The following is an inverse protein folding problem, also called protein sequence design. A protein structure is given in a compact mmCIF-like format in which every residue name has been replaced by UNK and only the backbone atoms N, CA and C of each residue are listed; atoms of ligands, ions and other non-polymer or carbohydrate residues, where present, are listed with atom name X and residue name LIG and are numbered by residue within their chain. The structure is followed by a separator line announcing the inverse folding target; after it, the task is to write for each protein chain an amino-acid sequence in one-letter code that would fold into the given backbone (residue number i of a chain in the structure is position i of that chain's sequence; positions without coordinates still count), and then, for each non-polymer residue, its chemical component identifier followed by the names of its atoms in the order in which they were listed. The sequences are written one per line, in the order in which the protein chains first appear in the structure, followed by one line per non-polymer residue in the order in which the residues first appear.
data_IF_577783742602
#
_entry.id   IF_577783742602
#
_cell.length_a   1.000
_cell.length_b   1.000
_cell.length_c   1.000
_cell.angle_alpha   90.00
_cell.angle_beta   90.00
_cell.angle_gamma   90.00
#
_symmetry.space_group_name_H-M   'P 1'
#
loop_
_entity.id
_entity.type
_entity.pdbx_description
1 polymer ?
#
# COMPACT_ATOMS: atom_id res chain seq x y z
N UNK A 1 11.82 17.12 13.72
CA UNK A 1 11.64 15.64 13.76
C UNK A 1 12.08 15.16 12.74
N UNK A 2 13.00 13.94 12.19
CA UNK A 2 13.48 13.59 11.14
C UNK A 2 12.75 13.02 10.13
N UNK A 3 12.83 12.96 9.04
CA UNK A 3 11.88 12.29 7.78
C UNK A 3 11.31 11.20 8.04
N UNK A 4 12.02 10.12 9.17
CA UNK A 4 11.29 8.63 9.35
C UNK A 4 10.10 9.05 10.20
N UNK A 5 10.31 9.94 10.99
CA UNK A 5 9.08 10.50 11.85
C UNK A 5 8.22 10.92 11.23
N UNK A 6 8.68 12.11 10.68
CA UNK A 6 7.23 12.68 9.57
C UNK A 6 6.72 11.98 8.81
N UNK A 7 6.92 10.57 7.93
CA UNK A 7 5.94 9.90 7.37
C UNK A 7 5.38 9.04 8.31
N UNK A 8 5.98 8.95 9.19
CA UNK A 8 4.93 7.76 10.42
C UNK A 8 4.02 9.00 10.71
N UNK A 9 4.44 9.72 11.14
CA UNK A 9 3.06 10.79 11.52
C UNK A 9 2.15 11.33 10.54
N UNK A 10 2.60 11.82 9.12
CA UNK A 10 1.87 11.35 8.19
C UNK A 10 0.89 10.03 8.22
N UNK A 11 1.38 8.98 8.38
CA UNK A 11 0.39 7.77 8.07
C UNK A 11 -0.17 7.99 9.32
N UNK A 12 -0.07 8.62 10.13
CA UNK A 12 -0.82 8.62 11.87
C UNK A 12 -2.22 9.73 11.11
N UNK A 13 -1.90 10.68 10.63
CA UNK A 13 -3.03 11.72 10.30
C UNK A 13 -3.78 11.22 8.57
N UNK A 14 -3.26 10.18 8.37
CA UNK A 14 -4.37 9.71 7.10
C UNK A 14 -5.13 8.43 7.98
N UNK A 15 -4.38 7.72 9.54
CA UNK A 15 -5.28 6.82 9.71
C UNK A 15 -6.50 7.73 10.63
N UNK A 16 -5.94 8.73 11.46
CA UNK A 16 -7.11 9.77 11.84
C UNK A 16 -8.51 10.42 10.95
N UNK A 17 -7.71 10.76 9.74
CA UNK A 17 -8.28 10.83 8.70
C UNK A 17 -9.64 9.97 8.34
N UNK A 18 -9.40 8.68 7.64
CA UNK A 18 -10.14 7.81 7.61
C UNK A 18 -11.26 7.22 8.67
N UNK A 19 -10.64 7.32 10.05
CA UNK A 19 -11.46 7.32 11.32
C UNK A 19 -12.79 8.01 10.97
N UNK A 20 -12.42 9.59 11.09
CA UNK A 20 -13.03 10.74 10.92
C UNK A 20 -14.31 10.12 10.09
N UNK A 21 -13.67 10.14 8.93
CA UNK A 21 -14.33 9.92 7.69
C UNK A 21 -15.74 8.77 7.81
N UNK A 22 -14.89 7.50 8.77
CA UNK A 22 -16.05 6.23 8.20
C UNK A 22 -17.05 6.61 9.72
N UNK A 23 -16.75 7.92 10.52
CA UNK A 23 -17.78 7.99 11.61
C UNK A 23 -18.77 9.14 10.71
N UNK A 24 -18.66 10.12 10.11
CA UNK A 24 -19.25 10.71 9.18
C UNK A 24 -20.11 10.37 8.15
N UNK A 25 -19.54 9.28 7.42
CA UNK A 25 -20.33 8.54 5.88
C UNK A 25 -21.57 7.40 7.15
N UNK A 26 -20.69 7.20 8.17
CA UNK A 26 -22.16 6.42 8.63
C UNK A 26 -23.36 7.39 8.85
N UNK A 27 -24.55 6.63 7.48
CA UNK A 27 -26.20 8.02 8.25
C UNK A 27 -26.71 7.93 9.64
N UNK A 28 -26.36 6.51 9.93
CA UNK A 28 -26.99 6.76 11.44
C UNK A 28 -26.14 7.88 12.40
N UNK A 29 -25.52 8.26 12.59
CA UNK A 29 -24.56 8.88 13.22
C UNK A 29 -24.81 9.94 13.22
N UNK A 30 -24.89 10.40 11.77
CA UNK A 30 -25.07 12.29 10.88
C UNK A 30 -27.03 12.49 10.87
N UNK A 31 -27.40 11.01 11.31
CA UNK A 31 -28.93 11.74 11.51
C UNK A 31 -29.57 11.47 12.64
N UNK A 32 -30.63 12.00 13.04
CA UNK A 32 -31.44 11.81 14.50
C UNK A 32 -33.08 11.55 13.73
N UNK A 33 -33.38 10.00 14.37
CA UNK A 33 -34.43 9.56 14.04
C UNK A 33 -35.67 9.36 15.03
N UNK A 34 -36.64 10.20 14.72
CA UNK A 34 -37.38 10.14 15.84
C UNK A 34 -38.60 9.27 15.38
N UNK A 35 -39.28 8.37 15.69
CA UNK A 35 -40.51 7.72 15.42
C UNK A 35 -41.56 8.09 16.36
N UNK A 36 -42.86 8.27 15.66
CA UNK A 36 -43.94 8.31 16.63
C UNK A 36 -44.79 7.75 16.67
N UNK A 37 -45.11 6.72 16.99
CA UNK A 37 -46.83 5.79 16.98
C UNK A 37 -47.58 6.22 17.25
N UNK A 38 -48.35 6.35 16.08
CA UNK A 38 -49.64 7.39 15.90
C UNK A 38 -51.08 6.51 16.73
N UNK A 39 -50.50 6.32 18.01
CA UNK A 39 -51.26 5.27 18.39
C UNK A 39 -53.31 5.88 18.63
N UNK A 40 -53.15 7.16 18.62
CA UNK A 40 -54.66 7.95 18.87
C UNK A 40 -55.44 8.07 17.51
N UNK A 41 -54.65 7.75 16.03
CA UNK A 41 -55.75 7.36 14.92
C UNK A 41 -56.53 6.35 14.72
N UNK A 42 -56.08 4.75 15.67
CA UNK A 42 -56.63 3.63 15.74
C UNK A 42 -57.18 3.87 16.94
N UNK A 43 -56.89 4.29 18.09
CA UNK A 43 -57.62 3.94 19.39
C UNK A 43 -57.41 5.28 19.83
N UNK A 44 -59.11 6.36 19.65
CA UNK A 44 -58.80 7.73 20.34
C UNK A 44 -58.47 7.80 22.13
N UNK A 45 -58.39 7.09 22.55
CA UNK A 45 -57.93 7.43 23.75
C UNK A 45 -56.76 6.83 24.61
N UNK A 46 -56.22 6.35 23.18
CA UNK A 46 -54.75 6.19 23.38
C UNK A 46 -54.07 7.36 23.26
N UNK A 47 -52.67 7.61 24.05
CA UNK A 47 -51.84 8.67 23.59
C UNK A 47 -50.40 8.33 22.66
N UNK A 48 -50.16 8.62 21.92
CA UNK A 48 -49.48 8.55 20.66
C UNK A 48 -47.51 8.42 21.60
N UNK A 49 -46.83 7.86 21.26
CA UNK A 49 -45.82 7.44 21.96
C UNK A 49 -44.21 7.48 20.67
N UNK A 50 -43.40 8.31 21.57
CA UNK A 50 -42.46 8.63 20.75
C UNK A 50 -41.37 7.96 21.01
N UNK A 51 -40.54 7.71 20.42
CA UNK A 51 -39.04 6.79 20.34
C UNK A 51 -38.01 7.45 19.68
N UNK A 52 -37.15 7.66 20.01
CA UNK A 52 -35.76 8.00 19.42
C UNK A 52 -34.77 7.23 19.57
N UNK A 53 -34.28 6.92 17.88
CA UNK A 53 -33.47 6.23 17.65
C UNK A 53 -31.78 6.40 17.94
N UNK A 54 -31.37 6.07 18.69
CA UNK A 54 -29.91 7.05 19.07
C UNK A 54 -28.69 5.80 18.68
N UNK A 55 -28.11 6.91 17.26
CA UNK A 55 -27.12 6.73 16.82
C UNK A 55 -25.82 5.63 18.29
N UNK A 56 -24.74 4.60 17.39
CA UNK A 56 -24.09 3.28 18.04
C UNK A 56 -23.01 3.90 18.32
N UNK A 57 -22.65 5.65 17.95
CA UNK A 57 -21.21 5.89 17.88
C UNK A 57 -21.20 6.85 18.93
N UNK A 58 -20.24 6.84 20.09
CA UNK A 58 -20.19 7.46 21.41
C UNK A 58 -20.08 9.56 20.47
N UNK A 59 -19.50 9.41 19.79
CA UNK A 59 -19.43 10.83 19.37
C UNK A 59 -21.17 11.20 18.41
N UNK A 60 -22.23 10.46 19.05
CA UNK A 60 -23.74 11.20 17.91
C UNK A 60 -23.77 12.65 18.79
N UNK A 61 -23.24 13.32 20.10
CA UNK A 61 -23.44 14.10 19.80
C UNK A 61 -22.38 15.62 19.92
N UNK A 62 -21.54 15.20 19.29
CA UNK A 62 -19.88 15.64 18.87
C UNK A 62 -19.95 15.73 17.22
N UNK A 63 -21.14 15.04 16.52
CA UNK A 63 -20.77 15.19 14.85
C UNK A 63 -19.83 16.65 14.32
N UNK A 64 -20.68 17.75 14.66
CA UNK A 64 -20.24 18.74 14.28
C UNK A 64 -18.46 18.98 14.75
N UNK A 65 -17.76 18.28 15.73
CA UNK A 65 -17.12 18.95 16.00
C UNK A 65 -16.13 17.55 15.45
N UNK A 66 -16.20 16.36 14.92
CA UNK A 66 -15.89 15.64 14.27
C UNK A 66 -15.39 15.95 12.58
N UNK A 67 -16.60 16.68 12.06
CA UNK A 67 -16.74 17.23 11.19
C UNK A 67 -15.03 18.46 11.30
N UNK A 68 -15.75 19.26 12.29
CA UNK A 68 -14.76 20.12 11.92
C UNK A 68 -12.91 19.46 12.36
N UNK A 69 -12.84 18.52 13.10
CA UNK A 69 -11.32 17.99 13.60
C UNK A 69 -10.93 17.21 11.79
N UNK A 70 -11.58 16.38 11.45
CA UNK A 70 -11.56 16.53 9.82
C UNK A 70 -11.19 17.24 8.92
N UNK A 71 -11.38 18.57 8.61
CA UNK A 71 -10.85 20.11 8.34
C UNK A 71 -9.64 20.04 9.23
N UNK A 72 -9.36 20.24 10.36
CA UNK A 72 -8.55 20.30 10.93
C UNK A 72 -7.04 19.61 10.74
N UNK A 73 -7.46 18.41 10.68
CA UNK A 73 -6.47 16.97 10.02
C UNK A 73 -5.92 17.17 8.46
N UNK A 74 -7.06 17.91 7.89
CA UNK A 74 -6.02 18.36 6.65
C UNK A 74 -5.90 19.06 6.62
N UNK A 75 -5.68 20.24 6.82
CA UNK A 75 -4.65 21.36 7.05
C UNK A 75 -3.49 20.80 7.82
N UNK A 76 -3.33 19.92 9.14
CA UNK A 76 -2.45 19.41 9.36
C UNK A 76 -1.54 18.82 8.31
N UNK A 77 -2.44 17.70 7.53
CA UNK A 77 -1.54 16.74 6.01
C UNK A 77 -1.02 18.13 5.66
N UNK A 78 -1.55 19.30 4.69
CA UNK A 78 -1.15 19.50 3.87
C UNK A 78 0.43 20.97 4.50
N UNK A 79 -0.09 21.17 5.78
CA UNK A 79 1.18 21.69 6.64
C UNK A 79 2.42 20.86 6.83
N UNK A 80 2.17 19.56 6.97
CA UNK A 80 3.13 18.25 7.31
C UNK A 80 3.86 17.72 6.12
N UNK A 81 3.22 17.96 4.44
CA UNK A 81 3.59 17.50 3.31
C UNK A 81 3.99 18.71 3.00
N UNK A 82 3.92 19.75 2.89
CA UNK A 82 4.42 21.09 3.03
C UNK A 82 6.60 20.92 3.52
N UNK A 83 6.46 20.72 4.92
CA UNK A 83 8.11 20.98 5.26
C UNK A 83 8.78 19.81 5.19
N UNK A 84 7.88 18.51 5.18
CA UNK A 84 8.80 17.49 4.34
C UNK A 84 9.27 17.68 2.62
N UNK A 85 8.09 18.24 2.39
CA UNK A 85 9.37 18.58 0.74
C UNK A 85 9.77 19.77 0.70
N UNK A 86 9.78 20.47 2.07
CA UNK A 86 11.44 21.57 2.38
C UNK A 86 12.21 20.65 2.63
N UNK A 87 12.38 19.47 3.33
CA UNK A 87 13.35 18.88 3.78
C UNK A 87 14.05 18.11 2.93
N UNK A 88 13.34 17.75 1.81
CA UNK A 88 13.85 16.96 0.38
C UNK A 88 14.45 17.87 -0.41
N UNK A 89 13.79 18.73 -0.61
CA UNK A 89 14.53 19.74 -1.44
C UNK A 89 16.26 20.71 -0.66
N UNK A 90 15.94 19.86 0.47
CA UNK A 90 17.46 20.44 0.92
C UNK A 90 18.35 19.26 0.86
N UNK A 91 18.13 17.88 0.29
CA UNK A 91 19.17 16.97 0.33
C UNK A 91 19.89 17.09 -0.72
N UNK A 92 21.35 16.62 -1.35
CA UNK A 92 21.98 16.30 -1.74
C UNK A 92 21.63 15.25 -3.54
N UNK A 93 20.57 14.41 -3.20
CA UNK A 93 20.08 13.81 -3.62
C UNK A 93 18.39 13.92 -4.36
N UNK A 94 17.57 13.45 -5.00
CA UNK A 94 16.78 13.56 -5.53
C UNK A 94 16.10 12.11 -4.59
N UNK A 95 15.30 12.25 -3.50
CA UNK A 95 15.26 11.48 -2.74
C UNK A 95 13.96 10.75 -3.31
N UNK A 96 13.32 11.15 -3.95
CA UNK A 96 12.25 10.39 -5.14
C UNK A 96 12.35 9.40 -6.15
N UNK A 97 13.31 10.48 -6.78
CA UNK A 97 13.60 9.94 -8.22
C UNK A 97 14.74 8.28 -7.47
N UNK A 98 15.31 8.70 -6.72
CA UNK A 98 16.51 7.55 -6.26
C UNK A 98 15.76 6.52 -5.52
N UNK A 99 14.38 6.61 -5.03
CA UNK A 99 13.77 5.49 -4.52
C UNK A 99 13.32 4.53 -5.68
N UNK A 100 12.29 5.56 -6.73
CA UNK A 100 11.97 4.88 -7.55
C UNK A 100 12.98 3.92 -8.87
N UNK A 101 14.62 4.28 -8.69
CA UNK A 101 15.20 3.90 -9.58
C UNK A 101 16.42 2.94 -8.81
N UNK A 102 15.97 2.78 -7.13
CA UNK A 102 16.37 1.51 -6.73
C UNK A 102 15.79 0.39 -6.69
N UNK A 103 14.45 0.30 -6.37
CA UNK A 103 13.48 -0.18 -7.06
C UNK A 103 13.22 -1.14 -8.52
N UNK A 104 13.82 -0.09 -9.61
CA UNK A 104 14.11 -1.09 -10.70
C UNK A 104 15.52 -1.45 -10.63
N UNK A 105 16.00 -0.78 -10.05
CA UNK A 105 17.91 -1.85 -10.02
C UNK A 105 16.95 -3.35 -9.02
N UNK A 106 16.43 -3.49 -8.49
CA UNK A 106 16.27 -4.85 -7.08
C UNK A 106 15.11 -5.40 -8.42
N UNK A 107 14.42 -4.62 -9.07
CA UNK A 107 13.49 -5.59 -10.43
C UNK A 107 14.53 -6.48 -10.81
N UNK A 108 15.40 -5.28 -11.42
CA UNK A 108 16.27 -6.24 -12.57
C UNK A 108 17.47 -6.99 -12.19
N UNK A 109 18.15 -6.80 -10.95
CA UNK A 109 18.46 -7.55 -10.10
C UNK A 109 17.73 -8.94 -10.01
N UNK A 110 16.65 -9.08 -9.81
CA UNK A 110 15.85 -10.32 -10.02
C UNK A 110 15.56 -11.61 -10.71
N UNK A 111 15.50 -10.37 -11.95
CA UNK A 111 15.30 -10.78 -13.20
C UNK A 111 16.44 -11.71 -13.89
N UNK A 112 18.12 -11.42 -13.21
CA UNK A 112 19.13 -11.61 -13.57
C UNK A 112 19.81 -13.00 -13.00
N UNK A 113 19.42 -12.72 -11.10
CA UNK A 113 19.24 -14.05 -10.25
C UNK A 113 18.42 -14.98 -10.79
N UNK A 114 17.55 -15.07 -11.78
CA UNK A 114 16.39 -16.25 -12.29
C UNK A 114 17.41 -16.64 -13.48
N UNK A 115 18.18 -15.45 -14.24
CA UNK A 115 18.69 -16.14 -14.88
C UNK A 115 19.73 -17.02 -14.97
N UNK A 116 20.83 -16.34 -13.90
CA UNK A 116 21.64 -17.44 -13.10
C UNK A 116 20.94 -18.60 -12.48
N UNK A 117 20.30 -18.84 -12.36
CA UNK A 117 20.05 -19.96 -12.08
C UNK A 117 20.05 -21.31 -12.65
N UNK A 118 19.44 -20.54 -14.21
CA UNK A 118 18.76 -21.70 -14.66
C UNK A 118 19.94 -22.76 -15.56
N UNK A 119 20.46 -23.72 -16.10
CA UNK A 119 21.17 -24.71 -16.30
C UNK A 119 20.64 -25.48 -17.44
N UNK A 120 21.49 -25.57 -18.13
CA UNK A 120 21.27 -26.41 -19.67
C UNK A 120 21.17 -27.81 -19.07
N UNK A 121 20.33 -28.36 -19.59
CA UNK A 121 19.94 -30.09 -19.55
C UNK A 121 19.91 -30.62 -20.40
N UNK A 122 19.72 -32.30 -20.45
CA UNK A 122 19.31 -33.15 -21.54
C UNK A 122 17.78 -34.01 -21.00
N UNK A 123 17.35 -34.69 -22.10
CA UNK A 123 16.85 -35.45 -21.55
C UNK A 123 16.44 -36.12 -22.67
N UNK A 124 15.50 -37.53 -22.52
CA UNK A 124 14.95 -38.19 -23.75
C UNK A 124 14.13 -38.99 -23.22
N UNK A 125 12.74 -38.49 -24.19
CA UNK A 125 11.28 -38.15 -24.45
C UNK A 125 11.34 -39.78 -24.90
N UNK A 126 11.11 -40.74 -24.66
CA UNK A 126 10.12 -42.35 -25.27
C UNK A 126 9.26 -41.84 -25.93
N UNK A 127 8.96 -41.70 -26.84
CA UNK A 127 8.17 -42.22 -27.30
C UNK A 127 7.46 -40.83 -28.10
N UNK A 128 8.35 -39.62 -28.19
CA UNK A 128 7.68 -38.34 -27.74
C UNK A 128 7.76 -37.61 -29.30
N UNK A 129 8.60 -38.12 -30.33
CA UNK A 129 8.37 -37.93 -31.69
C UNK A 129 7.39 -39.06 -32.71
N UNK A 130 7.36 -38.35 -33.89
CA UNK A 130 6.33 -39.14 -35.06
C UNK A 130 7.95 -38.93 -36.25
N UNK A 131 7.58 -40.26 -36.36
CA UNK A 131 8.47 -40.60 -37.99
C UNK A 131 7.34 -41.36 -39.41
N UNK A 132 7.98 -41.06 -40.02
CA UNK A 132 7.12 -41.60 -41.30
C UNK A 132 8.03 -42.95 -42.25
N UNK A 133 7.33 -44.00 -42.49
CA UNK A 133 7.70 -45.02 -43.35
C UNK A 133 7.14 -45.14 -44.56
N UNK A 134 7.24 -45.84 -45.39
CA UNK A 134 6.55 -46.58 -46.32
C UNK A 134 6.77 -48.16 -46.31
N UNK A 135 5.14 -48.72 -46.48
CA UNK A 135 5.28 -49.73 -45.66
C UNK A 135 5.57 -50.42 -47.64
N UNK A 136 5.52 -52.72 -47.49
CA UNK A 136 5.71 -52.80 -48.58
C UNK A 136 4.77 -52.78 -49.99
N UNK A 137 3.45 -52.27 -49.49
CA UNK A 137 2.72 -52.13 -50.30
C UNK A 137 2.67 -50.38 -50.86
N UNK A 138 3.87 -49.53 -50.74
CA UNK A 138 3.56 -48.13 -50.88
C UNK A 138 2.74 -47.01 -49.92
N UNK A 139 2.09 -47.60 -49.41
CA UNK A 139 1.62 -46.94 -48.51
C UNK A 139 2.30 -45.97 -46.85
N UNK A 140 1.88 -44.91 -46.55
CA UNK A 140 2.73 -43.86 -45.98
C UNK A 140 2.30 -44.72 -44.46
N UNK A 141 3.16 -44.94 -43.35
CA UNK A 141 2.64 -45.29 -42.06
C UNK A 141 3.72 -44.08 -41.07
N UNK A 142 2.87 -43.98 -39.90
CA UNK A 142 3.82 -43.69 -39.05
C UNK A 142 4.11 -44.73 -38.22
N UNK A 143 5.56 -44.33 -37.42
CA UNK A 143 5.94 -44.69 -36.32
C UNK A 143 6.50 -43.92 -35.47
N UNK A 144 6.61 -44.25 -33.73
CA UNK A 144 6.90 -43.30 -32.56
C UNK A 144 8.23 -43.65 -33.00
N UNK A 145 9.31 -42.59 -31.97
CA UNK A 145 10.81 -42.90 -32.36
C UNK A 145 10.81 -41.87 -30.44
N UNK A 146 11.76 -42.19 -30.08
CA UNK A 146 12.69 -41.80 -28.93
C UNK A 146 12.70 -39.82 -29.07
N UNK A 147 12.66 -38.83 -28.50
CA UNK A 147 13.41 -37.58 -29.00
C UNK A 147 13.73 -37.18 -27.82
N UNK A 148 15.28 -36.96 -28.19
CA UNK A 148 16.26 -36.18 -27.63
C UNK A 148 16.03 -34.77 -27.59
N UNK A 149 15.37 -34.18 -25.88
CA UNK A 149 15.51 -32.60 -25.67
C UNK A 149 16.91 -32.04 -25.21
N UNK A 150 17.25 -31.51 -25.52
CA UNK A 150 18.68 -30.50 -25.01
C UNK A 150 17.98 -29.20 -25.22
N UNK A 151 18.02 -28.89 -23.52
CA UNK A 151 17.74 -27.47 -23.70
C UNK A 151 19.50 -26.44 -23.06
N UNK A 152 19.99 -25.60 -23.74
CA UNK A 152 20.93 -25.00 -23.90
C UNK A 152 20.54 -23.36 -23.36
N UNK A 153 21.62 -22.89 -22.92
CA UNK A 153 21.26 -21.48 -22.19
C UNK A 153 21.90 -20.56 -23.47
N UNK A 154 21.06 -19.75 -23.80
CA UNK A 154 21.53 -18.91 -25.31
C UNK A 154 21.83 -17.15 -24.71
N UNK A 155 22.40 -17.22 -23.44
CA UNK A 155 22.76 -16.06 -23.06
C UNK A 155 24.22 -16.06 -22.37
N UNK A 156 25.26 -15.17 -22.07
CA UNK A 156 26.32 -15.63 -21.15
C UNK A 156 26.38 -15.11 -19.83
N UNK A 157 26.15 -16.27 -18.84
CA UNK A 157 25.97 -17.13 -17.83
C UNK A 157 27.40 -15.49 -17.24
N UNK A 158 28.12 -15.52 -17.30
CA UNK A 158 29.14 -14.75 -16.96
C UNK A 158 28.99 -13.12 -16.74
N UNK A 159 28.36 -13.03 -17.91
CA UNK A 159 28.24 -11.32 -17.74
C UNK A 159 27.05 -11.17 -17.26
N UNK A 160 26.04 -12.04 -17.20
CA UNK A 160 24.70 -11.98 -16.51
C UNK A 160 25.11 -12.02 -14.94
N UNK A 161 25.78 -12.70 -14.34
CA UNK A 161 26.53 -12.51 -13.08
C UNK A 161 27.36 -11.46 -12.31
N UNK A 162 28.24 -10.64 -13.19
CA UNK A 162 29.28 -9.74 -13.12
C UNK A 162 27.85 -8.14 -13.31
N UNK A 163 27.16 -8.24 -13.72
CA UNK A 163 26.07 -7.34 -14.42
C UNK A 163 25.13 -7.51 -12.79
N UNK A 164 24.62 -8.70 -12.56
CA UNK A 164 23.68 -8.82 -11.22
C UNK A 164 24.91 -8.06 -9.48
N UNK A 165 26.10 -8.41 -9.58
CA UNK A 165 27.08 -8.19 -8.85
C UNK A 165 27.06 -6.60 -8.54
N UNK A 166 27.28 -6.19 -10.12
CA UNK A 166 27.34 -4.63 -10.07
C UNK A 166 25.87 -3.93 -9.46
N UNK A 167 24.79 -4.23 -9.92
CA UNK A 167 23.36 -4.09 -9.50
C UNK A 167 23.20 -4.26 -7.81
N UNK A 168 22.95 -5.22 -7.44
CA UNK A 168 23.27 -5.66 -5.89
C UNK A 168 24.06 -4.50 -5.05
N UNK A 169 25.56 -4.47 -5.74
CA UNK A 169 26.26 -3.03 -4.61
C UNK A 169 25.47 -1.58 -5.16
N UNK A 170 25.37 -1.60 -6.41
CA UNK A 170 24.25 0.23 -6.29
C UNK A 170 22.87 0.04 -5.59
N UNK A 171 22.21 -0.45 -5.55
CA UNK A 171 21.15 -0.93 -5.08
C UNK A 171 21.67 -0.59 -3.53
N UNK A 172 22.50 -1.13 -2.73
CA UNK A 172 22.74 -1.72 -1.47
C UNK A 172 23.41 0.01 -0.98
N UNK A 173 24.16 0.28 -1.89
CA UNK A 173 24.95 1.73 -1.34
C UNK A 173 24.03 2.81 -1.83
N UNK A 174 22.88 2.93 -2.30
CA UNK A 174 21.87 3.86 -2.70
C UNK A 174 20.52 3.37 -1.14
N UNK A 175 20.40 2.21 -0.70
CA UNK A 175 20.14 1.89 0.16
C UNK A 175 20.52 2.72 1.33
N UNK A 176 21.45 2.25 1.73
CA UNK A 176 22.20 2.80 2.77
C UNK A 176 22.50 4.49 3.17
N UNK A 177 22.49 5.02 1.47
CA UNK A 177 22.15 6.90 1.57
C UNK A 177 20.89 7.23 1.74
N UNK A 178 19.79 6.46 1.31
CA UNK A 178 18.32 6.94 1.69
C UNK A 178 18.26 6.50 3.23
N UNK A 179 18.56 5.86 3.93
CA UNK A 179 18.58 5.64 5.42
C UNK A 179 18.44 6.52 6.20
N UNK A 180 20.13 6.96 5.72
CA UNK A 180 21.08 7.93 6.24
C UNK A 180 20.10 9.46 6.16
N UNK A 181 19.65 9.71 4.94
CA UNK A 181 18.88 10.94 4.73
C UNK A 181 17.41 10.63 5.94
N UNK A 182 16.77 9.52 5.71
CA UNK A 182 15.80 9.06 6.49
C UNK A 182 15.71 9.55 8.01
N UNK A 183 17.11 9.76 8.74
CA UNK A 183 17.31 9.57 10.02
C UNK A 183 18.03 11.21 10.05
N UNK A 184 19.02 11.31 9.10
CA UNK A 184 19.55 12.60 9.84
C UNK A 184 18.72 13.89 9.26
N UNK A 185 18.04 13.87 8.19
CA UNK A 185 17.65 15.07 7.45
C UNK A 185 16.25 15.84 8.40
N UNK A 186 16.67 17.07 8.89
CA UNK A 186 15.45 17.87 9.88
C UNK A 186 13.90 18.40 8.93
N UNK A 187 13.20 17.64 9.73
CA UNK A 187 11.63 18.62 9.07
C UNK A 187 11.13 19.11 10.00
N UNK A 188 11.24 20.72 9.94
CA UNK A 188 10.69 21.67 10.49
C UNK A 188 9.34 21.37 10.90
N UNK A 189 8.49 20.64 11.68
CA UNK A 189 7.40 20.57 11.88
C UNK A 189 7.10 20.01 13.41
N UNK A 190 6.06 20.66 13.84
CA UNK A 190 5.96 20.02 15.45
C UNK A 190 4.55 19.81 15.40
N UNK A 191 4.27 18.46 15.65
CA UNK A 191 3.25 17.62 15.83
C UNK A 191 1.84 17.82 16.98
N UNK A 192 0.68 18.02 16.73
CA UNK A 192 0.00 19.09 17.65
C UNK A 192 -0.98 17.78 18.71
N UNK A 193 -0.31 16.79 18.67
CA UNK A 193 -0.57 15.35 18.86
C UNK A 193 0.54 14.14 19.01
N UNK A 194 0.67 13.71 20.08
CA UNK A 194 1.76 12.23 19.77
C UNK A 194 1.01 11.33 18.57
N UNK A 195 1.96 10.70 18.08
CA UNK A 195 2.20 9.73 17.46
C UNK A 195 1.63 8.52 17.48
N UNK A 196 1.35 7.64 18.98
CA UNK A 196 0.42 6.88 19.43
C UNK A 196 -0.97 7.05 19.89
N UNK A 197 -0.95 8.35 19.80
CA UNK A 197 -2.50 8.44 20.68
C UNK A 197 -3.60 7.83 19.31
N UNK A 198 -4.41 7.69 20.21
CA UNK A 198 -5.65 6.91 19.77
C UNK A 198 -6.95 7.93 19.07
N UNK A 199 -7.83 7.51 18.19
CA UNK A 199 -8.74 8.10 17.43
C UNK A 199 -9.30 9.58 18.80
N UNK A 200 -9.50 8.52 19.58
CA UNK A 200 -10.68 10.09 20.84
C UNK A 200 -9.40 10.36 21.50
N UNK A 201 -8.53 9.96 21.53
CA UNK A 201 -7.02 10.71 22.35
C UNK A 201 -6.99 12.46 21.41
N UNK A 202 -6.60 11.97 20.45
CA UNK A 202 -6.21 13.08 19.44
C UNK A 202 -7.44 14.07 19.10
N UNK A 203 -8.92 13.66 19.50
CA UNK A 203 -9.52 14.56 19.09
C UNK A 203 -10.15 15.45 20.14
N UNK A 204 -10.01 14.60 21.78
CA UNK A 204 -9.86 15.12 22.92
C UNK A 204 -8.58 16.42 23.03
N UNK A 205 -7.61 15.50 22.37
CA UNK A 205 -6.58 17.11 22.79
C UNK A 205 -7.15 18.17 21.86
N UNK A 206 -7.90 17.96 20.13
CA UNK A 206 -7.86 18.73 19.54
C UNK A 206 -9.05 20.21 20.17
N UNK A 207 -10.08 19.32 20.78
CA UNK A 207 -11.23 20.10 21.70
C UNK A 207 -10.85 21.06 22.79
N UNK A 208 -9.91 20.37 23.12
CA UNK A 208 -9.45 21.33 24.24
C UNK A 208 -8.57 22.65 23.29
N UNK A 209 -7.91 22.41 22.67
CA UNK A 209 -7.06 23.61 22.43
C UNK A 209 -6.99 24.43 21.49
N UNK A 210 -8.64 24.36 21.47
CA UNK A 210 -10.02 24.83 20.28
C UNK A 210 -10.56 25.98 21.22
N UNK A 211 -10.32 25.56 22.69
CA UNK A 211 -11.04 26.56 24.04
C UNK A 211 -10.46 27.64 23.76
#
# INVERSE_FOLDING_TARGET
MNLKEAFRYQNKIQALMCEAENILRNRANITKVTNTNLRHKVMPEASDETVVEIPETEYCGKITDVALFLVFLLEEKSALDAAIRRAKNNLDIDMDSEVALNSARQTVAEIFRTMNGIRSSEQTIANGGTGYRFNTDGNQVTYRCDVRRVTTINYDRNVIRAELGRLDRAADEMSAKLDICMVTSSVDYTPPFDVNSGFADAFENYLENRR
#
